data_IF_998710588855
#
_entry.id   IF_998710588855
#
_cell.length_a   1.000
_cell.length_b   1.000
_cell.length_c   1.000
_cell.angle_alpha   90.00
_cell.angle_beta   90.00
_cell.angle_gamma   90.00
#
_symmetry.space_group_name_H-M   'P 1'
#
loop_
_entity.id
_entity.type
_entity.pdbx_description
1 polymer ?
#
# COMPACT_ATOMS: atom_id res chain seq x y z
N UNK A 1 7.52 18.55 -25.02
CA UNK A 1 6.71 18.15 -24.59
C UNK A 1 5.15 18.29 -24.68
N UNK A 2 4.50 18.39 -26.19
CA UNK A 2 3.27 18.71 -26.05
C UNK A 2 2.11 18.56 -24.82
N UNK A 3 1.62 19.18 -24.56
CA UNK A 3 0.07 18.82 -23.40
C UNK A 3 -0.95 19.11 -23.92
N UNK A 4 -1.48 17.91 -23.98
CA UNK A 4 -2.97 17.50 -24.49
C UNK A 4 -3.97 18.44 -23.97
N UNK A 5 -4.42 19.96 -24.93
CA UNK A 5 -5.27 20.28 -24.29
C UNK A 5 -7.18 19.47 -24.06
N UNK A 6 -7.24 19.28 -23.28
CA UNK A 6 -8.58 18.73 -22.80
C UNK A 6 -9.77 19.91 -22.89
N UNK A 7 -10.91 19.82 -24.65
CA UNK A 7 -11.73 20.60 -25.00
C UNK A 7 -12.69 19.93 -24.08
N UNK A 8 -13.06 20.79 -22.75
CA UNK A 8 -14.04 20.37 -21.66
C UNK A 8 -15.01 21.44 -22.51
N UNK A 9 -16.17 21.40 -22.35
CA UNK A 9 -17.54 22.98 -22.48
C UNK A 9 -17.49 23.58 -21.60
N UNK A 10 -16.56 24.57 -22.31
CA UNK A 10 -16.61 25.89 -21.17
C UNK A 10 -17.96 26.13 -20.49
N UNK A 11 -17.52 25.64 -19.17
CA UNK A 11 -18.65 26.08 -18.19
C UNK A 11 -18.73 27.87 -18.32
N UNK A 12 -20.71 27.97 -18.05
CA UNK A 12 -21.24 29.30 -18.65
C UNK A 12 -20.39 30.01 -17.51
N UNK A 13 -19.96 31.55 -18.17
CA UNK A 13 -19.78 32.25 -17.18
C UNK A 13 -20.32 32.56 -16.00
N UNK A 14 -20.64 32.53 -15.28
CA UNK A 14 -21.62 33.16 -13.93
C UNK A 14 -20.69 34.12 -13.09
N UNK A 15 -21.22 35.11 -13.58
CA UNK A 15 -20.67 36.33 -13.41
C UNK A 15 -20.86 36.80 -11.86
N UNK A 16 -21.73 36.25 -11.12
CA UNK A 16 -21.80 36.37 -9.76
C UNK A 16 -21.42 35.60 -8.80
N UNK A 17 -20.54 34.51 -9.08
CA UNK A 17 -19.43 33.44 -8.61
C UNK A 17 -17.86 33.59 -8.73
N UNK A 18 -17.23 34.11 -8.08
CA UNK A 18 -15.70 33.80 -8.05
C UNK A 18 -15.59 32.55 -7.50
N UNK A 19 -15.11 32.00 -8.98
CA UNK A 19 -14.74 30.66 -8.47
C UNK A 19 -13.59 30.99 -7.94
N UNK A 20 -13.34 30.12 -6.69
CA UNK A 20 -12.58 29.98 -5.30
C UNK A 20 -11.57 29.14 -5.53
N UNK A 21 -10.77 29.99 -6.60
CA UNK A 21 -9.24 28.92 -6.87
C UNK A 21 -8.15 29.03 -5.37
N UNK A 22 -8.35 28.46 -4.20
CA UNK A 22 -6.90 28.21 -3.39
C UNK A 22 -5.99 27.86 -4.39
N UNK A 23 -4.87 28.76 -3.55
CA UNK A 23 -3.57 28.44 -4.26
C UNK A 23 -2.91 27.46 -3.07
N UNK A 24 -2.36 26.59 -2.79
CA UNK A 24 -2.12 26.03 -1.86
C UNK A 24 -0.44 26.16 -1.78
N UNK A 25 0.55 27.31 -1.43
CA UNK A 25 1.72 27.21 -1.60
C UNK A 25 2.31 26.34 -0.66
N UNK A 26 3.38 25.43 -1.42
CA UNK A 26 3.49 24.46 -0.94
C UNK A 26 5.17 24.64 -0.28
N UNK A 27 5.19 24.75 1.08
CA UNK A 27 7.14 25.37 2.12
C UNK A 27 7.79 23.83 2.69
N UNK A 28 8.72 24.15 2.02
CA UNK A 28 9.54 22.52 1.96
C UNK A 28 10.06 22.22 3.38
N UNK A 29 10.04 23.19 3.81
CA UNK A 29 10.13 23.58 5.40
C UNK A 29 9.34 23.32 6.73
N UNK A 30 8.18 23.85 6.32
CA UNK A 30 6.39 23.48 7.17
C UNK A 30 6.65 22.06 7.70
N UNK A 31 6.49 21.97 9.36
CA UNK A 31 6.48 20.69 9.59
C UNK A 31 5.41 19.58 9.31
N UNK A 32 5.60 18.47 8.86
CA UNK A 32 4.93 17.37 8.13
C UNK A 32 4.51 16.80 9.26
N UNK A 33 3.34 15.83 9.33
CA UNK A 33 2.71 15.04 10.02
C UNK A 33 3.37 14.04 9.56
N UNK A 34 4.69 13.28 10.55
CA UNK A 34 5.03 12.04 10.66
C UNK A 34 4.03 11.19 11.88
N UNK A 35 3.24 11.27 12.32
CA UNK A 35 2.49 10.39 13.25
C UNK A 35 1.80 9.25 12.48
N UNK A 36 1.40 8.24 12.62
CA UNK A 36 0.49 6.82 11.80
C UNK A 36 -0.87 7.72 12.15
N UNK A 37 -1.35 7.17 11.26
CA UNK A 37 -3.07 7.03 10.53
C UNK A 37 -3.56 5.75 11.07
N UNK A 38 -5.14 5.72 11.52
CA UNK A 38 -5.64 5.20 11.21
C UNK A 38 -6.61 4.99 10.42
N UNK A 39 -6.59 4.16 9.11
CA UNK A 39 -7.77 4.29 7.99
C UNK A 39 -8.45 3.00 8.48
N UNK A 40 -9.51 2.98 8.96
CA UNK A 40 -10.75 2.32 9.19
C UNK A 40 -9.85 1.52 10.56
N UNK A 41 -9.16 -0.15 10.03
CA UNK A 41 -9.11 -0.46 10.81
C UNK A 41 -7.62 -1.03 11.03
N UNK A 42 -7.22 -0.16 9.85
CA UNK A 42 -5.67 -0.63 9.46
C UNK A 42 -4.88 0.37 9.49
N UNK A 43 -3.39 0.31 10.00
CA UNK A 43 -2.54 1.44 10.87
C UNK A 43 -1.77 1.53 9.35
N UNK A 44 -1.54 3.55 9.05
CA UNK A 44 -0.71 3.66 7.60
C UNK A 44 0.37 4.61 8.55
N UNK A 45 1.57 4.21 8.43
CA UNK A 45 2.67 5.06 8.44
C UNK A 45 2.98 6.41 7.56
N UNK A 46 2.85 7.53 7.68
CA UNK A 46 3.63 8.46 6.88
C UNK A 46 4.91 9.40 7.49
N UNK A 47 5.37 9.08 5.93
CA UNK A 47 6.29 9.49 5.24
C UNK A 47 6.64 10.78 4.66
N UNK A 48 6.84 11.35 4.85
CA UNK A 48 7.32 12.96 4.19
C UNK A 48 8.54 12.82 3.20
N UNK A 49 8.42 12.90 2.00
CA UNK A 49 9.50 12.75 1.06
C UNK A 49 10.07 14.09 1.30
N UNK A 50 11.55 13.70 1.64
CA UNK A 50 12.20 15.17 1.29
C UNK A 50 12.42 16.04 -0.16
N UNK A 51 12.27 17.01 -0.28
CA UNK A 51 11.99 18.09 -1.61
C UNK A 51 10.96 17.50 -2.64
N UNK A 52 10.21 16.89 -1.79
CA UNK A 52 8.64 16.73 -2.69
C UNK A 52 7.35 17.60 -1.89
N UNK A 53 6.09 17.62 -2.24
CA UNK A 53 4.60 17.97 -1.67
C UNK A 53 4.83 16.69 -1.18
N UNK A 54 5.19 15.72 -1.79
CA UNK A 54 4.28 14.12 -1.33
C UNK A 54 4.54 13.41 0.13
N UNK A 55 3.52 12.58 0.67
CA UNK A 55 3.45 11.89 1.44
C UNK A 55 3.53 10.78 1.06
N UNK A 56 4.76 9.72 1.81
CA UNK A 56 4.25 8.44 1.23
C UNK A 56 4.21 7.69 2.18
N UNK A 57 2.76 7.16 1.87
CA UNK A 57 1.51 6.43 3.40
C UNK A 57 2.07 5.49 2.94
N UNK A 58 2.75 4.77 3.68
CA UNK A 58 3.33 2.84 4.49
C UNK A 58 2.06 2.30 4.66
N UNK A 59 1.80 1.16 4.39
CA UNK A 59 0.49 0.36 5.27
C UNK A 59 1.42 -0.69 5.85
N UNK A 60 0.33 -0.93 6.99
CA UNK A 60 1.18 -1.87 7.80
C UNK A 60 0.30 -3.10 8.02
N UNK A 61 1.10 -4.15 8.18
CA UNK A 61 0.26 -5.68 8.64
C UNK A 61 1.01 -5.68 10.14
N UNK A 62 0.70 -5.34 11.24
CA UNK A 62 1.80 -5.75 12.75
C UNK A 62 3.27 -5.07 12.23
N UNK A 63 3.89 -5.82 12.52
CA UNK A 63 5.57 -5.10 12.06
C UNK A 63 5.95 -4.95 10.76
N UNK A 64 5.26 -5.63 9.57
CA UNK A 64 5.18 -5.78 8.27
C UNK A 64 4.70 -4.90 7.38
N UNK A 65 5.67 -4.26 6.41
CA UNK A 65 5.26 -3.65 5.44
C UNK A 65 4.27 -4.07 4.29
N UNK A 66 2.91 -3.78 4.42
CA UNK A 66 2.55 -4.88 3.69
C UNK A 66 2.36 -4.12 1.92
N UNK A 67 2.75 -2.28 1.83
CA UNK A 67 2.19 -1.70 0.60
C UNK A 67 2.60 -0.47 1.00
N UNK A 68 2.82 0.66 -0.34
CA UNK A 68 3.08 1.88 0.01
C UNK A 68 2.37 2.49 -1.06
N UNK A 69 1.99 3.80 -0.84
CA UNK A 69 0.99 4.77 -1.73
C UNK A 69 1.26 6.05 -1.81
N UNK A 70 1.58 6.50 -2.42
CA UNK A 70 1.98 8.32 -2.64
C UNK A 70 0.51 9.10 -2.83
N UNK A 71 -0.70 8.36 -3.04
CA UNK A 71 -1.78 9.19 -2.33
C UNK A 71 -2.19 8.56 -1.27
N UNK A 72 -3.24 9.40 -0.34
CA UNK A 72 -3.74 9.15 0.86
C UNK A 72 -5.00 7.13 0.30
N UNK A 73 -4.65 6.31 0.96
CA UNK A 73 -5.03 5.21 1.02
C UNK A 73 -6.48 5.10 1.43
N UNK A 74 -7.53 4.57 0.88
CA UNK A 74 -8.79 4.29 1.33
C UNK A 74 -8.91 2.94 2.17
N UNK A 75 -9.80 2.30 2.73
CA UNK A 75 -9.75 1.20 3.37
C UNK A 75 -9.41 -0.24 2.65
N UNK A 76 -10.24 -0.23 1.41
CA UNK A 76 -10.04 -1.01 0.36
C UNK A 76 -8.47 -1.40 -0.17
N UNK A 77 -8.35 -0.19 -0.53
CA UNK A 77 -6.15 -0.50 -0.88
C UNK A 77 -5.62 -1.01 -0.03
N UNK A 78 -6.15 -0.67 1.61
CA UNK A 78 -5.30 -1.26 2.54
C UNK A 78 -5.70 -2.53 2.25
N UNK A 79 -6.92 -2.71 2.59
CA UNK A 79 -7.52 -4.71 2.40
C UNK A 79 -6.81 -5.49 1.51
N UNK A 80 -6.86 -4.77 0.54
CA UNK A 80 -6.14 -5.79 -0.60
C UNK A 80 -4.76 -5.77 -0.80
N UNK A 81 -3.95 -4.62 -0.32
CA UNK A 81 -2.28 -4.83 0.17
C UNK A 81 -1.91 -5.51 0.92
N UNK A 82 -3.09 -5.81 2.16
CA UNK A 82 -2.73 -7.05 3.25
C UNK A 82 -2.71 -8.33 2.85
N UNK A 83 -4.30 -8.62 2.13
CA UNK A 83 -4.26 -9.91 1.72
C UNK A 83 -3.07 -10.03 0.67
N UNK A 84 -2.45 -9.76 0.03
CA UNK A 84 -1.69 -9.53 -1.14
C UNK A 84 -0.55 -10.24 -0.64
N UNK A 85 0.08 -9.50 0.30
CA UNK A 85 0.84 -9.72 1.42
C UNK A 85 0.64 -11.05 2.18
N UNK A 86 0.18 -11.51 2.46
CA UNK A 86 0.09 -12.42 3.90
C UNK A 86 -0.08 -13.86 2.75
N UNK A 87 -0.89 -13.69 1.22
CA UNK A 87 -0.54 -14.29 0.52
C UNK A 87 0.59 -14.93 0.16
N UNK A 88 1.30 -13.82 -0.35
CA UNK A 88 2.77 -14.11 -0.52
C UNK A 88 3.63 -14.75 0.26
N UNK A 89 3.38 -14.14 1.76
CA UNK A 89 4.21 -14.85 3.10
C UNK A 89 3.72 -16.46 2.73
N UNK A 90 2.18 -16.81 3.01
CA UNK A 90 2.20 -18.58 2.91
C UNK A 90 3.03 -18.94 1.91
N UNK A 91 2.51 -18.37 0.60
CA UNK A 91 3.16 -19.13 -0.69
C UNK A 91 5.27 -19.44 -0.17
N UNK A 92 5.50 -18.31 0.39
CA UNK A 92 6.78 -19.04 0.53
C UNK A 92 7.01 -19.71 1.73
N UNK A 93 5.98 -19.77 2.80
CA UNK A 93 6.51 -20.67 3.71
C UNK A 93 5.74 -22.16 3.01
N UNK A 94 5.28 -22.38 2.36
CA UNK A 94 4.86 -23.80 1.59
C UNK A 94 6.10 -24.05 0.72
N UNK A 95 6.70 -22.84 0.26
CA UNK A 95 7.99 -23.30 -0.46
C UNK A 95 8.98 -23.84 0.22
N UNK A 96 9.42 -23.12 1.41
CA UNK A 96 10.09 -23.57 2.50
C UNK A 96 10.07 -24.90 2.92
N UNK A 97 8.50 -25.34 3.34
CA UNK A 97 8.33 -26.85 4.06
C UNK A 97 8.77 -27.54 2.77
N UNK A 98 8.10 -27.74 1.51
CA UNK A 98 8.23 -28.63 0.58
C UNK A 98 10.08 -28.52 0.50
N UNK A 99 10.27 -27.62 -0.07
CA UNK A 99 12.02 -27.78 0.14
C UNK A 99 12.91 -28.68 1.31
N UNK A 100 12.28 -27.93 2.47
CA UNK A 100 12.59 -28.73 3.61
C UNK A 100 12.36 -30.67 3.50
N UNK A 101 11.20 -30.62 3.23
CA UNK A 101 10.63 -32.32 3.14
C UNK A 101 11.68 -32.55 1.93
N UNK A 102 11.31 -32.27 0.67
CA UNK A 102 12.68 -32.69 -0.54
C UNK A 102 14.29 -33.19 0.35
N UNK A 103 14.58 -32.09 0.78
CA UNK A 103 16.04 -32.72 1.41
C UNK A 103 15.94 -33.63 2.66
N UNK A 104 14.74 -34.45 2.99
CA UNK A 104 14.89 -35.49 4.34
C UNK A 104 14.87 -36.76 3.86
N UNK A 105 15.75 -37.64 3.86
CA UNK A 105 15.47 -38.84 3.90
C UNK A 105 14.33 -39.42 3.82
N UNK A 106 13.66 -40.11 3.28
CA UNK A 106 13.06 -41.09 3.41
C UNK A 106 13.05 -41.99 4.21
N UNK A 107 12.13 -41.93 5.56
CA UNK A 107 12.19 -42.81 6.64
C UNK A 107 11.72 -44.18 6.69
N UNK A 108 11.92 -45.49 6.38
CA UNK A 108 11.37 -46.72 5.95
C UNK A 108 10.28 -46.76 6.99
N UNK A 109 9.28 -46.84 6.13
CA UNK A 109 7.94 -47.16 7.16
C UNK A 109 7.67 -48.89 7.57
N UNK A 110 8.07 -49.51 8.49
CA UNK A 110 7.88 -50.49 8.99
C UNK A 110 6.42 -51.20 8.69
N UNK A 111 6.41 -51.81 7.88
CA UNK A 111 4.24 -52.44 7.77
C UNK A 111 4.47 -53.71 8.56
N UNK A 112 4.07 -53.71 9.65
CA UNK A 112 3.25 -54.64 10.84
C UNK A 112 1.88 -55.99 9.37
N UNK A 113 2.75 -56.61 8.78
CA UNK A 113 2.11 -57.91 8.67
C UNK A 113 1.19 -58.36 9.67
N UNK A 114 -0.15 -58.28 9.50
CA UNK A 114 -1.15 -59.33 10.45
C UNK A 114 -1.28 -60.50 10.15
N UNK A 115 -1.18 -61.37 10.71
CA UNK A 115 -1.42 -62.75 10.60
C UNK A 115 -2.49 -63.53 11.09
#
# INVERSE_FOLDING_TARGET
MHRPKLNAPQEPTRRDTIGLRSIVHYDPMAPRATTPVMVGRYVVARRPLAGSVHTLYIILDGTAVAGTSISYPNEDDCATAIKKTRRKQAESLAAKTIAKAKTRKPRATRVKEAA
#
